data_IF_647700861652
#
_entry.id   IF_647700861652
#
_cell.length_a   1.000
_cell.length_b   1.000
_cell.length_c   1.000
_cell.angle_alpha   90.00
_cell.angle_beta   90.00
_cell.angle_gamma   90.00
#
_symmetry.space_group_name_H-M   'P 1'
#
loop_
_entity.id
_entity.type
_entity.pdbx_description
1 polymer ?
#
# COMPACT_ATOMS: atom_id res chain seq x y z
N UNK A 1 -18.91 6.89 -3.17
CA UNK A 1 -18.19 5.63 -3.14
C UNK A 1 -18.27 4.87 -4.64
N UNK A 2 -18.40 6.11 -5.57
CA UNK A 2 -17.88 5.82 -7.40
C UNK A 2 -16.96 7.08 -7.61
N UNK A 3 -15.66 7.11 -6.74
CA UNK A 3 -15.06 7.75 -7.62
C UNK A 3 -13.73 7.24 -8.13
N UNK A 4 -13.77 5.60 -8.06
CA UNK A 4 -12.55 4.86 -8.16
C UNK A 4 -13.12 4.24 -10.13
N UNK A 5 -13.89 5.05 -10.58
CA UNK A 5 -14.07 4.13 -12.01
C UNK A 5 -14.40 4.63 -13.16
N UNK A 6 -14.52 5.85 -13.16
CA UNK A 6 -14.61 6.96 -14.51
C UNK A 6 -13.51 7.63 -14.59
N UNK A 7 -13.43 7.70 -15.93
CA UNK A 7 -12.71 8.89 -16.38
C UNK A 7 -12.83 10.17 -15.85
N UNK A 8 -11.64 11.32 -15.12
CA UNK A 8 -11.43 12.56 -14.37
C UNK A 8 -12.60 13.09 -15.59
N UNK A 9 -12.68 13.02 -16.67
CA UNK A 9 -13.05 14.27 -17.64
C UNK A 9 -14.62 14.05 -17.88
N UNK A 10 -15.14 12.76 -17.71
CA UNK A 10 -16.56 12.07 -18.02
C UNK A 10 -17.22 12.06 -16.65
N UNK A 11 -16.30 12.00 -15.36
CA UNK A 11 -16.93 12.40 -14.12
C UNK A 11 -17.10 14.17 -13.90
N UNK A 12 -16.14 15.04 -14.28
CA UNK A 12 -16.86 16.79 -14.52
C UNK A 12 -17.59 16.94 -15.53
N UNK A 13 -18.03 16.36 -16.77
CA UNK A 13 -18.94 16.38 -17.47
C UNK A 13 -20.11 15.64 -17.14
N UNK A 14 -20.17 14.66 -16.23
CA UNK A 14 -21.31 13.94 -15.77
C UNK A 14 -22.06 15.54 -14.69
N UNK A 15 -21.07 16.10 -13.72
CA UNK A 15 -21.24 16.74 -12.53
C UNK A 15 -22.09 17.89 -13.16
N UNK A 16 -20.85 18.76 -14.36
CA UNK A 16 -21.45 19.61 -15.18
C UNK A 16 -23.39 19.68 -15.55
N UNK A 17 -23.48 18.27 -15.89
CA UNK A 17 -24.51 18.01 -16.48
C UNK A 17 -25.78 17.96 -15.64
N UNK A 18 -25.06 17.44 -14.33
CA UNK A 18 -26.01 17.22 -13.34
C UNK A 18 -26.11 18.33 -12.26
N UNK A 19 -25.83 19.83 -12.63
CA UNK A 19 -25.66 20.79 -12.25
C UNK A 19 -26.82 21.52 -11.45
N UNK A 20 -28.26 21.54 -12.44
CA UNK A 20 -29.60 21.39 -11.84
C UNK A 20 -30.09 20.65 -10.89
N UNK A 21 -29.34 19.56 -10.34
CA UNK A 21 -30.17 18.50 -9.25
C UNK A 21 -29.53 18.73 -7.90
N UNK A 22 -28.11 19.23 -8.28
CA UNK A 22 -26.86 19.53 -7.07
C UNK A 22 -27.34 20.88 -6.66
N UNK A 23 -27.36 20.89 -5.09
CA UNK A 23 -27.11 22.10 -4.01
C UNK A 23 -26.02 23.19 -5.11
N UNK A 24 -26.26 24.26 -4.65
CA UNK A 24 -25.27 25.01 -5.42
C UNK A 24 -23.66 24.89 -4.31
N UNK A 25 -23.94 24.82 -3.37
CA UNK A 25 -22.68 24.83 -2.52
C UNK A 25 -22.02 22.76 -2.60
N UNK A 26 -23.14 21.84 -2.89
CA UNK A 26 -22.29 20.82 -2.85
C UNK A 26 -21.67 20.68 -4.90
N UNK A 27 -22.22 21.47 -5.73
CA UNK A 27 -21.50 21.49 -6.72
C UNK A 27 -20.26 22.21 -6.82
N UNK A 28 -20.41 23.40 -5.86
CA UNK A 28 -18.70 24.19 -5.82
C UNK A 28 -17.97 23.51 -5.30
N UNK A 29 -18.35 23.08 -4.40
CA UNK A 29 -17.36 21.84 -3.78
C UNK A 29 -16.60 20.88 -4.35
N UNK A 30 -17.49 20.11 -4.86
CA UNK A 30 -17.12 18.86 -6.36
C UNK A 30 -16.50 19.83 -7.66
N UNK A 31 -16.21 20.07 -8.02
CA UNK A 31 -15.43 21.41 -8.67
C UNK A 31 -14.56 21.71 -8.35
N UNK A 32 -14.41 22.51 -7.27
CA UNK A 32 -13.19 22.88 -5.96
C UNK A 32 -12.14 21.83 -6.00
N UNK A 33 -12.83 20.37 -5.52
CA UNK A 33 -11.90 19.45 -5.27
C UNK A 33 -12.00 18.59 -6.66
N UNK A 34 -12.48 18.91 -8.07
CA UNK A 34 -11.92 18.44 -9.48
C UNK A 34 -11.15 19.49 -9.97
N UNK A 35 -11.20 20.51 -9.82
CA UNK A 35 -10.02 21.86 -10.39
C UNK A 35 -8.68 21.74 -9.95
N UNK A 36 -8.20 20.34 -9.46
CA UNK A 36 -6.96 19.45 -9.30
C UNK A 36 -6.53 18.97 -10.69
N UNK A 37 -6.71 19.94 -11.65
CA UNK A 37 -6.66 19.40 -12.99
C UNK A 37 -5.67 18.43 -13.46
N UNK A 38 -5.96 17.47 -13.63
CA UNK A 38 -5.21 16.29 -14.60
C UNK A 38 -4.13 16.23 -15.58
N UNK A 39 -4.12 17.65 -16.35
CA UNK A 39 -3.66 17.65 -17.41
C UNK A 39 -2.43 18.48 -17.20
N UNK A 40 -1.63 18.73 -16.39
CA UNK A 40 -0.24 18.69 -16.21
C UNK A 40 0.38 17.74 -16.52
N UNK A 41 1.15 17.21 -17.25
CA UNK A 41 2.31 15.84 -17.65
C UNK A 41 2.91 15.79 -16.16
N UNK A 42 3.15 17.08 -15.52
CA UNK A 42 4.03 16.67 -14.36
C UNK A 42 3.03 16.37 -12.71
N UNK A 43 1.57 16.45 -13.01
CA UNK A 43 1.01 16.13 -12.20
C UNK A 43 0.68 14.89 -11.91
N UNK A 44 2.06 14.20 -11.43
CA UNK A 44 2.20 12.44 -10.85
C UNK A 44 1.33 13.20 -9.69
N UNK A 45 -0.02 12.21 -9.58
CA UNK A 45 -1.29 12.22 -8.00
C UNK A 45 0.31 11.72 -6.77
N UNK A 46 0.55 13.37 -6.28
CA UNK A 46 1.34 13.21 -4.81
C UNK A 46 0.95 12.25 -4.15
N UNK A 47 0.91 10.83 -4.11
CA UNK A 47 0.51 9.84 -3.50
C UNK A 47 1.15 10.32 -2.43
N UNK A 48 2.72 10.51 -2.20
CA UNK A 48 3.65 10.37 -1.06
C UNK A 48 4.42 11.71 -1.20
N UNK A 49 3.63 12.34 -0.42
CA UNK A 49 4.87 13.13 0.20
C UNK A 49 4.68 13.16 2.17
N UNK A 50 6.22 12.64 1.97
CA UNK A 50 6.67 12.37 3.46
C UNK A 50 8.01 13.02 3.11
N UNK A 51 8.45 13.44 4.25
CA UNK A 51 9.93 13.78 4.88
C UNK A 51 10.23 12.43 5.40
N UNK A 52 11.76 12.15 4.85
CA UNK A 52 12.13 11.29 5.65
C UNK A 52 12.34 11.23 7.10
N UNK A 53 12.24 10.17 7.69
CA UNK A 53 12.13 10.08 9.03
C UNK A 53 12.11 8.90 9.71
N UNK A 54 11.72 8.80 11.13
CA UNK A 54 11.76 7.60 11.37
C UNK A 54 10.11 6.83 11.49
N UNK A 55 9.38 7.11 10.37
CA UNK A 55 8.02 7.01 10.56
C UNK A 55 7.92 6.83 9.28
N UNK A 56 8.70 6.26 8.37
CA UNK A 56 8.90 5.73 7.14
C UNK A 56 10.23 5.16 6.78
N UNK A 57 11.14 4.83 7.97
CA UNK A 57 12.26 4.26 7.81
C UNK A 57 13.79 5.09 7.72
N UNK A 58 13.52 5.83 7.22
CA UNK A 58 14.25 7.24 6.26
C UNK A 58 14.20 6.76 4.62
N UNK A 59 13.42 6.17 4.21
CA UNK A 59 13.51 5.51 3.30
C UNK A 59 13.15 6.46 2.57
N UNK A 60 13.38 6.78 0.99
CA UNK A 60 12.69 7.41 -0.41
C UNK A 60 11.47 6.77 -0.62
N UNK A 61 10.40 7.45 -0.63
CA UNK A 61 9.11 6.86 -1.02
C UNK A 61 9.22 7.27 -2.63
N UNK A 62 9.03 6.45 -3.24
CA UNK A 62 9.46 6.54 -4.56
C UNK A 62 7.83 5.41 -5.31
N UNK A 63 7.14 6.26 -6.23
CA UNK A 63 6.40 5.10 -6.76
C UNK A 63 6.69 4.20 -7.50
N UNK A 64 7.93 4.04 -8.45
CA UNK A 64 8.77 3.24 -8.88
C UNK A 64 9.01 1.94 -7.96
N UNK A 65 9.36 2.51 -7.05
CA UNK A 65 10.20 1.23 -5.88
C UNK A 65 9.10 1.05 -5.32
N UNK A 66 7.93 1.40 -4.82
CA UNK A 66 6.91 0.47 -4.55
C UNK A 66 5.78 -0.16 -5.64
N UNK A 67 6.18 -0.09 -6.90
CA UNK A 67 5.26 -0.42 -7.46
C UNK A 67 6.18 -2.22 -7.94
N UNK A 68 7.57 -1.92 -8.16
CA UNK A 68 8.66 -2.82 -8.38
C UNK A 68 8.45 -3.91 -6.80
N UNK A 69 8.29 -3.49 -5.62
CA UNK A 69 7.92 -4.12 -4.77
C UNK A 69 7.12 -5.38 -4.57
N UNK A 70 6.19 -4.45 -5.13
CA UNK A 70 4.34 -4.91 -5.25
C UNK A 70 4.49 -6.33 -6.45
N UNK A 71 5.06 -5.89 -7.55
CA UNK A 71 5.27 -6.83 -8.59
C UNK A 71 6.26 -7.99 -8.28
N UNK A 72 7.62 -7.88 -7.26
CA UNK A 72 8.56 -8.61 -7.18
C UNK A 72 7.63 -9.99 -6.16
N UNK A 73 6.62 -9.40 -5.07
CA UNK A 73 6.32 -10.11 -4.14
C UNK A 73 5.18 -11.20 -4.86
N UNK A 74 4.56 -10.54 -6.01
CA UNK A 74 3.14 -11.02 -6.95
C UNK A 74 4.24 -12.24 -7.30
N UNK A 75 5.61 -11.65 -8.46
CA UNK A 75 6.25 -13.09 -8.92
C UNK A 75 6.70 -13.88 -8.35
N UNK A 76 7.07 -13.50 -6.76
CA UNK A 76 7.23 -15.04 -6.05
C UNK A 76 6.26 -15.71 -5.55
N UNK A 77 5.24 -14.87 -4.71
CA UNK A 77 3.94 -15.55 -3.99
C UNK A 77 2.78 -15.86 -4.78
N UNK A 78 2.54 -15.60 -6.27
CA UNK A 78 1.72 -15.74 -6.66
C UNK A 78 0.91 -14.68 -6.67
N UNK A 79 -0.69 -14.97 -6.50
CA UNK A 79 -1.80 -14.47 -5.85
C UNK A 79 -2.18 -14.12 -4.82
N UNK A 80 -2.06 -12.83 -4.54
CA UNK A 80 -1.91 -12.48 -3.06
C UNK A 80 -2.98 -11.29 -2.60
N UNK A 81 -3.92 -11.81 -1.66
CA UNK A 81 -5.06 -11.07 -0.71
C UNK A 81 -4.06 -9.89 -0.47
N UNK A 82 -4.62 -8.91 -0.22
CA UNK A 82 -4.94 -7.69 -0.02
C UNK A 82 -4.13 -7.39 1.70
N UNK A 83 -4.96 -7.92 2.77
CA UNK A 83 -4.63 -8.27 3.36
C UNK A 83 -3.00 -8.89 3.88
N UNK A 84 -2.66 -10.18 2.79
CA UNK A 84 -1.26 -10.71 3.22
C UNK A 84 -0.28 -9.92 3.05
N UNK A 85 -0.63 -8.69 1.28
CA UNK A 85 0.57 -8.42 0.81
C UNK A 85 0.97 -6.90 1.94
N UNK A 86 -0.31 -6.41 2.51
CA UNK A 86 0.01 -5.72 3.82
C UNK A 86 1.06 -5.86 4.76
N UNK A 87 1.24 -7.18 5.10
CA UNK A 87 2.12 -8.09 6.42
C UNK A 87 2.98 -8.07 5.38
N UNK A 88 3.15 -8.45 4.09
CA UNK A 88 4.72 -8.75 3.59
C UNK A 88 5.29 -7.19 3.22
N UNK A 89 4.55 -6.09 2.79
CA UNK A 89 5.32 -4.97 3.04
C UNK A 89 5.34 -4.59 4.32
N UNK A 90 4.83 -4.71 5.46
CA UNK A 90 5.63 -4.15 7.04
C UNK A 90 6.64 -4.94 7.23
N UNK A 91 6.68 -6.17 7.04
CA UNK A 91 7.54 -7.31 7.52
C UNK A 91 9.14 -6.76 6.50
N UNK A 92 8.98 -6.44 5.17
CA UNK A 92 10.39 -6.50 4.34
C UNK A 92 10.71 -4.73 4.17
N UNK A 93 10.17 -3.73 5.19
CA UNK A 93 10.41 -2.35 5.67
C UNK A 93 11.18 -2.75 6.80
N UNK A 94 10.42 -3.17 7.86
CA UNK A 94 11.07 -3.21 8.81
C UNK A 94 12.47 -4.13 9.19
N UNK A 95 12.09 -5.80 8.11
CA UNK A 95 13.18 -5.99 8.27
C UNK A 95 14.21 -5.13 7.64
N UNK A 96 14.25 -4.55 6.55
CA UNK A 96 15.22 -4.16 5.72
C UNK A 96 15.81 -2.76 6.86
N UNK A 97 14.96 -1.80 7.38
CA UNK A 97 15.58 -1.04 8.85
C UNK A 97 16.29 -1.82 9.36
N UNK A 98 15.98 -2.52 10.31
CA UNK A 98 17.04 -3.68 11.46
C UNK A 98 18.50 -3.68 10.76
N UNK A 99 18.10 -4.58 9.66
CA UNK A 99 19.19 -4.64 8.94
C UNK A 99 20.26 -3.71 8.12
N UNK A 100 19.24 -2.87 7.50
CA UNK A 100 20.04 -1.71 6.37
C UNK A 100 20.22 -0.99 7.38
N UNK A 101 19.32 -0.11 7.83
CA UNK A 101 19.35 1.64 8.81
C UNK A 101 18.23 2.13 7.62
N UNK A 102 17.51 1.54 6.61
CA UNK A 102 16.73 2.18 6.11
C UNK A 102 15.57 1.35 5.55
N UNK A 103 14.30 1.52 4.97
CA UNK A 103 12.98 0.93 4.65
C UNK A 103 13.59 0.53 2.92
N UNK A 104 12.98 -0.29 2.41
CA UNK A 104 13.12 -0.74 1.23
C UNK A 104 11.76 0.68 0.42
N UNK A 105 10.71 0.20 0.92
CA UNK A 105 9.89 1.42 -0.01
C UNK A 105 9.64 2.81 0.51
N UNK A 106 9.92 3.36 1.85
CA UNK A 106 9.73 4.44 2.54
C UNK A 106 8.33 4.51 2.94
N UNK A 107 7.74 3.55 3.16
CA UNK A 107 5.81 3.75 3.39
C UNK A 107 5.75 3.93 4.48
N UNK A 108 5.23 4.74 5.24
CA UNK A 108 4.65 4.35 6.79
C UNK A 108 3.82 3.96 7.11
N UNK A 109 3.55 3.22 8.27
CA UNK A 109 2.38 2.27 8.54
C UNK A 109 1.36 2.57 9.48
N UNK A 110 0.39 1.76 9.60
CA UNK A 110 -0.89 2.61 11.22
C UNK A 110 -1.11 0.79 11.62
N UNK A 111 -1.37 0.79 13.12
CA UNK A 111 -1.59 -0.38 13.35
C UNK A 111 -3.18 -0.15 13.43
N UNK A 112 -4.09 -0.93 12.31
CA UNK A 112 -5.11 -0.97 12.32
C UNK A 112 -6.34 -2.71 13.01
N UNK A 113 -7.27 -2.53 13.42
CA UNK A 113 -7.80 -3.99 13.99
C UNK A 113 -7.47 -5.44 13.30
N UNK A 114 -7.06 -5.16 11.66
CA UNK A 114 -6.56 -6.21 10.86
C UNK A 114 -4.93 -6.31 11.19
N UNK A 115 -4.66 -5.47 11.81
CA UNK A 115 -2.89 -5.34 11.78
C UNK A 115 -2.19 -4.16 11.17
N UNK A 116 -0.91 -4.19 11.13
CA UNK A 116 0.07 -3.14 10.63
C UNK A 116 -0.75 -3.39 8.66
N UNK A 117 -0.64 -2.35 8.30
CA UNK A 117 -1.51 -1.74 7.15
C UNK A 117 -0.49 -0.03 6.63
N UNK A 118 0.39 0.01 5.29
CA UNK A 118 0.77 0.90 4.83
C UNK A 118 -0.24 2.39 4.58
N UNK A 119 0.08 3.09 4.94
CA UNK A 119 -1.17 4.31 5.46
C UNK A 119 -1.59 4.72 3.84
N UNK A 120 -2.78 4.62 3.36
CA UNK A 120 -3.47 4.30 2.36
C UNK A 120 -3.14 3.57 1.21
N UNK A 121 -2.92 2.41 1.43
CA UNK A 121 -3.14 0.96 1.31
C UNK A 121 -3.98 0.79 -0.02
N UNK A 122 -5.25 1.19 0.35
CA UNK A 122 -6.17 1.46 -0.96
C UNK A 122 -6.41 1.95 -2.00
N UNK A 123 -5.16 3.42 -2.09
CA UNK A 123 -4.92 3.89 -3.08
C UNK A 123 -2.90 3.64 -3.75
N UNK A 124 -2.34 3.26 -3.07
CA UNK A 124 -1.40 2.30 -3.77
C UNK A 124 -1.49 1.24 -4.76
N UNK A 125 -2.27 0.14 -3.94
CA UNK A 125 -2.80 -0.69 -5.03
C UNK A 125 -3.83 -0.57 -6.28
N UNK A 126 -4.39 0.64 -6.22
CA UNK A 126 -5.17 0.99 -7.12
C UNK A 126 -4.27 1.74 -8.43
N UNK A 127 -2.94 2.44 -7.73
CA UNK A 127 -2.35 3.45 -8.82
C UNK A 127 -1.41 2.93 -9.91
N UNK A 128 -1.60 1.62 -9.79
CA UNK A 128 -0.53 0.52 -10.91
C UNK A 128 -1.48 -0.40 -11.59
N UNK A 129 -1.94 -0.18 -13.25
CA UNK A 129 -2.28 -0.37 -14.05
C UNK A 129 -1.45 -1.88 -14.17
N UNK A 130 -0.28 -1.96 -14.06
CA UNK A 130 0.31 -3.63 -13.88
C UNK A 130 -0.32 -4.27 -12.72
N UNK A 131 -1.09 -3.77 -11.67
CA UNK A 131 -1.29 -5.35 -11.16
C UNK A 131 -3.27 -4.62 -11.26
N UNK A 132 -3.89 -6.36 -11.20
CA UNK A 132 -5.06 -6.54 -11.31
C UNK A 132 -5.70 -6.58 -10.07
N UNK A 133 -6.54 -6.18 -9.73
CA UNK A 133 -7.60 -6.08 -8.69
C UNK A 133 -8.92 -6.98 -8.47
N UNK A 134 -9.04 -8.09 -7.58
CA UNK A 134 -10.22 -9.40 -8.25
C UNK A 134 -10.63 -9.44 -6.69
N UNK A 135 -11.85 -9.35 -7.11
CA UNK A 135 -12.57 -9.98 -5.82
C UNK A 135 -12.50 -11.04 -5.76
N UNK A 136 -12.41 -12.22 -4.53
CA UNK A 136 -12.85 -13.43 -5.08
C UNK A 136 -13.17 -14.00 -3.71
N UNK A 137 -14.15 -15.02 -4.19
CA UNK A 137 -14.62 -15.59 -2.84
C UNK A 137 -13.93 -16.64 -2.47
N UNK A 138 -13.72 -16.73 -1.65
CA UNK A 138 -13.17 -18.42 -0.58
C UNK A 138 -14.33 -19.07 0.23
N UNK A 139 -14.97 -19.82 0.29
CA UNK A 139 -15.93 -20.69 1.32
C UNK A 139 -16.88 -19.42 1.44
N UNK A 140 -17.03 -19.10 2.68
CA UNK A 140 -18.39 -17.90 2.58
C UNK A 140 -17.49 -16.28 3.13
N UNK A 141 -16.61 -16.26 2.30
CA UNK A 141 -15.63 -14.84 3.14
C UNK A 141 -15.30 -14.56 1.28
N UNK A 142 -15.49 -13.11 1.44
CA UNK A 142 -15.01 -12.37 0.34
C UNK A 142 -13.91 -11.75 0.78
N UNK A 143 -12.97 -11.52 -0.68
CA UNK A 143 -11.69 -11.12 -0.50
C UNK A 143 -11.28 -10.54 -1.75
N UNK A 144 -10.18 -9.40 -1.77
CA UNK A 144 -9.55 -8.99 -2.70
C UNK A 144 -8.42 -9.23 -2.98
N UNK A 145 -7.68 -9.78 -3.79
CA UNK A 145 -6.56 -10.45 -4.46
C UNK A 145 -6.09 -9.57 -5.05
N UNK A 146 -4.90 -9.39 -5.69
CA UNK A 146 -3.53 -8.59 -6.60
C UNK A 146 -3.55 -9.81 -7.00
N UNK A 147 -2.96 -9.47 -8.23
CA UNK A 147 -2.30 -10.17 -9.70
C UNK A 147 -1.99 -9.60 -10.59
N UNK A 148 -0.81 -9.84 -11.30
CA UNK A 148 -0.11 -9.93 -12.12
C UNK A 148 0.88 -10.12 -13.33
N UNK A 149 0.76 -10.39 -14.49
CA UNK A 149 1.70 -10.34 -15.21
C UNK A 149 3.06 -10.15 -15.38
N UNK A 150 2.86 -8.64 -15.19
CA UNK A 150 4.57 -8.01 -15.50
C UNK A 150 5.36 -8.34 -14.57
N UNK A 151 6.49 -8.50 -15.07
CA UNK A 151 7.93 -8.58 -14.03
C UNK A 151 8.51 -7.13 -13.33
N UNK A 152 8.69 -7.51 -12.36
CA UNK A 152 9.49 -6.04 -11.82
C UNK A 152 10.53 -5.83 -12.38
N UNK A 153 11.34 -4.39 -11.99
CA UNK A 153 12.45 -4.18 -12.71
C UNK A 153 13.36 -4.24 -11.57
N UNK A 154 13.90 -5.08 -11.18
CA UNK A 154 15.30 -5.18 -10.27
C UNK A 154 16.10 -4.67 -10.02
N UNK A 155 16.26 -3.69 -11.31
CA UNK A 155 17.71 -2.59 -11.45
C UNK A 155 17.67 -1.45 -10.17
N UNK A 156 16.47 -1.39 -9.95
CA UNK A 156 15.92 -0.44 -8.74
C UNK A 156 16.55 -0.75 -7.50
N UNK A 157 16.85 -1.77 -7.04
CA UNK A 157 16.93 -2.44 -5.81
C UNK A 157 18.41 -2.77 -5.61
N UNK A 158 18.72 -2.92 -4.49
CA UNK A 158 20.60 -3.18 -4.33
C UNK A 158 20.05 -4.68 -3.94
N UNK A 159 21.52 -5.26 -4.17
CA UNK A 159 21.57 -7.14 -3.69
C UNK A 159 20.71 -7.59 -2.21
N UNK A 160 21.36 -6.48 -1.64
CA UNK A 160 21.19 -6.65 0.03
C UNK A 160 18.91 -6.61 0.30
N UNK A 161 19.06 -5.38 -0.65
CA UNK A 161 17.42 -5.49 -0.64
C UNK A 161 16.70 -6.74 -0.88
N UNK A 162 17.28 -7.08 -2.44
CA UNK A 162 16.08 -8.07 -3.04
C UNK A 162 16.65 -9.27 -1.94
N UNK A 163 17.40 -9.90 -0.96
CA UNK A 163 17.91 -11.08 -0.52
C UNK A 163 16.86 -10.68 0.60
N UNK A 164 16.35 -9.58 1.18
CA UNK A 164 15.51 -9.45 2.18
C UNK A 164 14.03 -9.63 1.79
N UNK A 165 13.80 -9.55 0.67
CA UNK A 165 12.73 -9.60 -0.23
C UNK A 165 12.35 -10.90 -0.44
N UNK A 166 13.72 -11.81 -1.09
CA UNK A 166 13.43 -12.94 -1.01
C UNK A 166 12.84 -13.88 0.22
N UNK A 167 14.05 -13.27 1.36
CA UNK A 167 13.59 -14.02 3.00
C UNK A 167 12.39 -13.97 2.88
N UNK A 168 11.53 -12.61 3.40
CA UNK A 168 9.75 -12.44 3.32
C UNK A 168 9.50 -13.57 2.23
N UNK A 169 9.40 -13.31 0.98
CA UNK A 169 8.73 -14.57 0.28
C UNK A 169 8.68 -15.38 0.87
N UNK A 170 9.83 -16.31 0.97
CA UNK A 170 10.16 -17.41 1.52
C UNK A 170 9.62 -17.76 2.67
N UNK A 171 9.53 -17.06 3.79
CA UNK A 171 9.38 -17.48 5.01
C UNK A 171 7.48 -17.06 5.38
N UNK A 172 7.27 -16.18 4.94
CA UNK A 172 5.75 -15.77 4.55
C UNK A 172 4.87 -16.88 3.47
N UNK A 173 5.40 -17.04 2.46
CA UNK A 173 4.62 -17.70 1.20
C UNK A 173 3.25 -18.49 1.71
N UNK A 174 3.85 -19.50 2.72
CA UNK A 174 3.07 -20.69 3.51
C UNK A 174 2.10 -20.29 4.07
N UNK A 175 2.12 -18.96 4.75
CA UNK A 175 0.84 -18.51 5.53
C UNK A 175 -0.14 -17.97 4.95
N UNK A 176 -1.72 -18.43 5.48
CA UNK A 176 -2.80 -17.45 5.06
C UNK A 176 -2.82 -16.29 5.28
N UNK A 177 -3.61 -15.06 4.62
CA UNK A 177 -3.55 -14.08 5.52
C UNK A 177 -4.30 -13.95 6.81
N UNK A 178 -5.10 -14.76 7.48
CA UNK A 178 -5.59 -14.87 8.78
C UNK A 178 -4.23 -15.26 9.78
N UNK A 179 -3.18 -16.21 9.24
CA UNK A 179 -2.06 -16.51 10.03
C UNK A 179 -1.42 -15.10 9.91
N UNK A 180 -1.24 -15.04 8.69
CA UNK A 180 -0.11 -13.65 8.70
C UNK A 180 -1.02 -12.18 9.49
N UNK A 181 -2.04 -11.95 10.04
CA UNK A 181 -2.71 -11.36 10.94
C UNK A 181 -2.41 -11.57 11.65
N UNK A 182 -2.68 -12.41 12.31
CA UNK A 182 -2.54 -13.39 13.96
C UNK A 182 -1.11 -13.61 14.42
N UNK A 183 -0.28 -13.65 13.32
CA UNK A 183 1.52 -13.26 13.54
C UNK A 183 1.78 -11.78 14.30
N UNK A 184 1.42 -10.70 13.24
CA UNK A 184 1.14 -9.23 12.95
C UNK A 184 0.55 -8.86 14.52
N UNK A 185 -0.05 -9.73 14.78
CA UNK A 185 -1.09 -9.08 16.04
C UNK A 185 0.05 -9.03 17.57
N UNK A 186 0.91 -10.01 17.31
CA UNK A 186 1.85 -10.08 18.47
C UNK A 186 3.10 -9.42 18.65
N UNK A 187 3.12 -8.87 17.33
CA UNK A 187 4.52 -7.89 17.28
C UNK A 187 4.04 -6.41 18.13
N UNK A 188 5.38 -6.07 18.98
CA UNK A 188 4.73 -4.80 19.43
C UNK A 188 4.40 -3.54 18.54
N UNK A 189 4.81 -3.68 18.11
CA UNK A 189 4.35 -2.60 17.16
C UNK A 189 3.08 -2.35 16.84
N UNK A 190 2.32 -3.42 16.74
CA UNK A 190 0.99 -3.88 16.89
C UNK A 190 0.64 -3.35 17.89
N UNK A 191 0.74 -4.24 18.87
CA UNK A 191 -0.12 -3.99 20.17
C UNK A 191 0.20 -2.48 20.79
N UNK A 192 1.21 -2.21 20.55
CA UNK A 192 1.29 -0.51 21.51
C UNK A 192 0.50 0.72 20.30
N UNK A 193 0.34 0.19 19.20
CA UNK A 193 -0.67 1.06 18.60
C UNK A 193 -1.93 1.01 17.77
N UNK A 194 -2.44 -0.18 18.31
CA UNK A 194 -3.63 -0.34 17.42
C UNK A 194 -4.70 -0.16 18.20
N UNK A 195 -4.90 0.68 19.46
CA UNK A 195 -5.82 1.16 20.14
C UNK A 195 -6.15 2.35 19.69
N UNK A 196 -5.25 3.59 18.84
CA UNK A 196 -5.44 4.29 18.65
C UNK A 196 -5.11 4.26 17.29
N UNK A 197 -4.64 3.01 16.57
CA UNK A 197 -4.90 3.50 15.33
C UNK A 197 -3.50 4.26 14.62
N UNK A 198 -2.72 4.50 15.71
CA UNK A 198 -1.29 4.97 15.73
C UNK A 198 -0.22 5.07 14.36
N UNK A 199 0.21 5.80 13.63
CA UNK A 199 1.59 5.72 13.13
C UNK A 199 2.59 4.72 13.77
N UNK A 200 2.90 3.81 13.08
CA UNK A 200 3.79 2.39 13.70
C UNK A 200 5.22 3.48 13.86
N UNK A 201 6.29 3.71 14.47
CA UNK A 201 7.77 3.85 14.22
C UNK A 201 8.48 2.83 13.72
N UNK A 202 9.28 3.06 13.23
CA UNK A 202 10.10 2.09 12.55
C UNK A 202 11.53 1.23 13.90
N UNK A 203 11.65 2.15 14.91
CA UNK A 203 12.27 1.60 16.09
C UNK A 203 11.62 0.42 16.28
N UNK A 204 10.44 -0.23 16.25
CA UNK A 204 9.89 -0.91 16.70
C UNK A 204 10.61 -2.51 15.59
N UNK A 205 11.26 -2.09 14.46
CA UNK A 205 11.94 -2.81 13.93
C UNK A 205 13.05 -4.08 15.09
N UNK A 206 13.50 -3.38 15.68
CA UNK A 206 14.42 -4.23 16.60
C UNK A 206 13.42 -5.22 17.62
N UNK A 207 12.29 -4.94 17.81
CA UNK A 207 11.49 -5.85 18.62
C UNK A 207 10.58 -7.06 17.83
N UNK A 208 10.97 -6.76 16.15
CA UNK A 208 10.02 -7.57 15.68
C UNK A 208 10.56 -8.87 16.28
N UNK A 209 9.18 -10.40 16.29
CA UNK A 209 9.46 -11.09 16.57
C UNK A 209 9.19 -12.55 15.60
N UNK A 210 8.93 -12.01 14.22
CA UNK A 210 8.64 -13.07 13.56
C UNK A 210 10.06 -12.35 12.19
N UNK A 211 11.00 -13.40 12.00
CA UNK A 211 12.00 -13.07 11.28
C UNK A 211 13.07 -12.80 12.40
#
# INVERSE_FOLDING_TARGET
>A
MIRSIMNPDVFIDMVHSSRHILLPKDYEKIIRQSDVSPLHPEYQPTIFVCERGIYNGYGVLSTDRVKNVLLYVLMKCGDVFYTKMNKLLFYADFVAYRQLGISITGLSYKAIEFGPVPERWDRIYSSFEEISIEPRIIGDREGTILTTSVKPDTSLFTESELHILDEICSSLACYTSTELSDLSHQEPAWIDNHHSSSRISYEYASALKVL
#
